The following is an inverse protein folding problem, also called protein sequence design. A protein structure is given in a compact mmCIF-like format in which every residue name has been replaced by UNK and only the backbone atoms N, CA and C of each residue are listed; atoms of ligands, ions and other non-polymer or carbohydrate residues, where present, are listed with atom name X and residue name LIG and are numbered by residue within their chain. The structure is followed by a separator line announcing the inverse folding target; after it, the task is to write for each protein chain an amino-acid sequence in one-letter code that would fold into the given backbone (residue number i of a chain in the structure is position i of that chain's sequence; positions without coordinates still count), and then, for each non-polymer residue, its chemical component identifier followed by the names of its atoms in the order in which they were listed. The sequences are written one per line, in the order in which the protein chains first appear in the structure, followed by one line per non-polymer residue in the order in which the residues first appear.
data_IF_006334972713
#
_entry.id   IF_006334972713
#
_cell.length_a   1.000
_cell.length_b   1.000
_cell.length_c   1.000
_cell.angle_alpha   90.00
_cell.angle_beta   90.00
_cell.angle_gamma   90.00
#
_symmetry.space_group_name_H-M   'P 1'
#
loop_
_entity.id
_entity.type
_entity.pdbx_description
1 polymer ?
#
# COMPACT_ATOMS: atom_id res chain seq x y z
N UNK A 1 99.25 -47.84 -18.14
CA UNK A 1 98.61 -47.33 -19.07
C UNK A 1 97.10 -46.46 -18.88
N UNK A 2 96.49 -45.73 -19.43
CA UNK A 2 95.64 -44.86 -19.30
C UNK A 2 93.87 -45.43 -20.22
N UNK A 3 93.22 -44.90 -19.83
CA UNK A 3 91.66 -44.47 -20.98
C UNK A 3 90.57 -44.64 -19.47
N UNK A 4 89.68 -43.41 -19.81
CA UNK A 4 89.13 -42.25 -20.44
C UNK A 4 87.90 -42.19 -20.03
N UNK A 5 88.00 -40.77 -19.33
CA UNK A 5 86.85 -40.31 -18.66
C UNK A 5 85.73 -39.74 -20.06
N UNK A 6 84.96 -40.04 -19.99
CA UNK A 6 83.94 -39.82 -20.96
C UNK A 6 82.53 -38.54 -20.19
N UNK A 7 82.58 -37.19 -20.41
CA UNK A 7 81.78 -36.44 -20.21
C UNK A 7 80.62 -36.78 -20.45
N UNK A 8 78.83 -36.72 -19.21
CA UNK A 8 77.77 -36.74 -19.55
C UNK A 8 77.00 -35.71 -19.29
N UNK A 9 76.81 -34.16 -20.01
CA UNK A 9 76.50 -33.25 -20.04
C UNK A 9 75.34 -33.00 -20.52
N UNK A 10 74.50 -34.22 -20.72
CA UNK A 10 72.92 -34.51 -21.22
C UNK A 10 71.40 -34.44 -20.84
N UNK A 11 71.80 -33.66 -19.17
CA UNK A 11 70.36 -34.20 -18.33
C UNK A 11 69.98 -33.13 -17.86
N UNK A 12 70.24 -32.07 -17.44
CA UNK A 12 70.16 -30.88 -16.87
C UNK A 12 69.37 -29.56 -17.24
N UNK A 13 69.10 -29.95 -18.49
CA UNK A 13 68.08 -28.49 -18.72
C UNK A 13 66.58 -29.20 -19.58
N UNK A 14 66.46 -30.34 -19.64
CA UNK A 14 64.73 -30.72 -19.38
C UNK A 14 63.79 -30.14 -18.14
N UNK A 15 64.44 -31.14 -17.28
CA UNK A 15 63.71 -30.20 -15.69
C UNK A 15 63.50 -28.93 -15.58
N UNK A 16 64.16 -27.68 -15.80
CA UNK A 16 64.05 -26.79 -15.82
C UNK A 16 63.00 -26.06 -17.40
N UNK A 17 63.29 -26.30 -18.05
CA UNK A 17 61.98 -26.10 -19.16
C UNK A 17 61.09 -26.47 -18.56
N UNK A 18 60.63 -28.03 -18.09
CA UNK A 18 59.25 -28.15 -17.88
C UNK A 18 58.77 -27.63 -16.91
N UNK A 19 59.75 -27.46 -15.49
CA UNK A 19 59.50 -26.45 -14.19
C UNK A 19 58.50 -25.01 -14.80
N UNK A 20 59.75 -24.07 -15.63
CA UNK A 20 59.18 -22.95 -16.32
C UNK A 20 57.58 -23.00 -17.12
N UNK A 21 57.57 -23.98 -17.90
CA UNK A 21 56.43 -24.27 -18.67
C UNK A 21 54.63 -24.77 -17.81
N UNK A 22 55.13 -24.77 -16.85
CA UNK A 22 54.10 -25.84 -15.74
C UNK A 22 53.70 -24.09 -14.49
N UNK A 23 55.23 -23.00 -14.30
CA UNK A 23 54.51 -22.17 -13.35
C UNK A 23 54.30 -20.86 -14.26
N UNK A 24 54.44 -20.92 -15.43
CA UNK A 24 53.69 -20.35 -16.58
C UNK A 24 52.25 -20.17 -16.76
N UNK A 25 52.28 -21.88 -16.68
CA UNK A 25 50.55 -23.08 -17.07
C UNK A 25 49.41 -22.65 -15.61
N UNK A 26 50.39 -22.51 -14.48
CA UNK A 26 49.50 -21.91 -13.32
C UNK A 26 49.25 -20.50 -13.30
N UNK A 27 50.45 -19.86 -13.39
CA UNK A 27 50.38 -18.79 -13.82
C UNK A 27 48.97 -17.54 -14.47
N UNK A 28 49.06 -18.30 -15.66
CA UNK A 28 47.47 -18.54 -16.43
C UNK A 28 46.43 -18.36 -16.04
N UNK A 29 46.46 -19.47 -15.61
CA UNK A 29 45.35 -20.35 -14.39
C UNK A 29 44.63 -19.12 -13.64
N UNK A 30 46.07 -18.90 -12.92
CA UNK A 30 45.52 -18.25 -11.49
C UNK A 30 44.74 -16.57 -12.31
N UNK A 31 45.36 -16.02 -13.32
CA UNK A 31 45.31 -15.09 -14.00
C UNK A 31 43.92 -15.18 -14.61
N UNK A 32 43.50 -15.96 -15.04
CA UNK A 32 42.20 -15.97 -15.58
C UNK A 32 41.06 -16.67 -14.69
N UNK A 33 41.85 -17.31 -13.60
CA UNK A 33 40.36 -17.37 -12.21
C UNK A 33 40.34 -16.44 -11.39
N UNK A 34 41.71 -15.46 -11.02
CA UNK A 34 41.15 -13.72 -10.87
C UNK A 34 40.26 -13.02 -11.77
N UNK A 35 40.16 -12.92 -13.28
CA UNK A 35 39.58 -12.11 -14.18
C UNK A 35 38.25 -12.63 -14.27
N UNK A 36 38.06 -13.75 -13.96
CA UNK A 36 36.64 -14.28 -13.87
C UNK A 36 36.06 -13.64 -12.72
N UNK A 37 36.45 -14.05 -11.32
CA UNK A 37 36.04 -13.97 -10.01
C UNK A 37 35.72 -12.33 -9.60
N UNK A 38 36.87 -11.61 -10.44
CA UNK A 38 36.45 -9.84 -10.55
C UNK A 38 34.95 -9.77 -11.68
N UNK A 39 35.51 -9.82 -12.69
CA UNK A 39 34.37 -10.18 -13.22
C UNK A 39 33.04 -10.00 -12.71
N UNK A 40 32.58 -11.35 -12.02
CA UNK A 40 31.74 -11.64 -11.61
C UNK A 40 31.17 -10.69 -10.23
N UNK A 41 32.13 -10.47 -10.03
CA UNK A 41 31.75 -9.06 -8.49
C UNK A 41 31.49 -8.32 -9.54
N UNK A 42 32.01 -7.71 -10.51
CA UNK A 42 31.55 -6.01 -11.24
C UNK A 42 30.14 -5.97 -11.93
N UNK A 43 30.04 -7.66 -12.67
CA UNK A 43 28.87 -7.41 -13.56
C UNK A 43 27.45 -6.83 -13.10
N UNK A 44 27.34 -6.96 -11.79
CA UNK A 44 25.63 -6.40 -11.13
C UNK A 44 26.00 -4.87 -11.02
N UNK A 45 27.10 -3.76 -11.13
CA UNK A 45 26.98 -2.65 -11.49
C UNK A 45 27.49 -1.74 -13.04
N UNK A 46 28.66 -3.03 -13.22
CA UNK A 46 29.31 -2.75 -14.53
C UNK A 46 29.16 -3.84 -15.45
N UNK A 47 28.54 -4.51 -16.28
CA UNK A 47 28.74 -5.73 -16.98
C UNK A 47 29.32 -5.62 -18.13
N UNK A 48 29.74 -4.29 -18.72
CA UNK A 48 30.49 -3.92 -19.90
C UNK A 48 32.36 -3.87 -19.10
N UNK A 49 31.95 -3.43 -17.76
CA UNK A 49 33.71 -3.49 -17.34
C UNK A 49 34.17 -5.06 -17.03
N UNK A 50 32.97 -5.56 -16.78
CA UNK A 50 33.28 -6.93 -16.31
C UNK A 50 33.72 -8.12 -17.72
N UNK A 51 33.25 -7.67 -19.05
CA UNK A 51 33.04 -7.94 -20.22
C UNK A 51 34.63 -7.48 -20.93
N UNK A 52 35.10 -6.71 -20.07
CA UNK A 52 36.37 -6.12 -20.35
C UNK A 52 37.69 -6.95 -19.62
N UNK A 53 37.79 -7.52 -18.38
CA UNK A 53 38.14 -8.22 -17.66
C UNK A 53 38.07 -9.89 -17.98
N UNK A 54 36.57 -10.24 -18.40
CA UNK A 54 36.23 -11.31 -18.91
C UNK A 54 35.81 -11.94 -20.34
N UNK A 55 35.94 -11.21 -21.07
CA UNK A 55 35.38 -11.32 -22.40
C UNK A 55 34.20 -12.40 -22.46
N UNK A 56 34.69 -14.13 -22.29
CA UNK A 56 33.87 -14.95 -22.12
C UNK A 56 32.81 -15.13 -20.97
N UNK A 57 32.69 -14.22 -19.99
CA UNK A 57 31.55 -14.42 -19.08
C UNK A 57 30.47 -13.96 -19.88
N UNK A 58 29.84 -15.15 -19.68
CA UNK A 58 28.49 -15.28 -20.18
C UNK A 58 27.40 -14.29 -19.16
N UNK A 59 27.22 -15.01 -17.97
CA UNK A 59 26.20 -14.02 -17.26
C UNK A 59 26.69 -12.64 -17.47
N UNK A 60 27.94 -12.09 -17.84
CA UNK A 60 28.42 -10.78 -17.85
C UNK A 60 27.83 -10.61 -19.20
N UNK A 61 27.58 -10.94 -20.32
CA UNK A 61 27.63 -11.34 -21.60
C UNK A 61 25.82 -10.99 -21.46
N UNK A 62 25.18 -11.71 -20.95
CA UNK A 62 23.64 -11.61 -20.89
C UNK A 62 22.98 -10.56 -19.95
N UNK A 63 23.66 -10.03 -18.87
CA UNK A 63 23.37 -8.67 -18.14
C UNK A 63 23.48 -7.56 -18.73
N UNK A 64 24.64 -7.48 -19.95
CA UNK A 64 24.77 -6.87 -20.66
C UNK A 64 24.02 -6.44 -21.60
N UNK A 65 23.26 -7.43 -22.48
CA UNK A 65 22.20 -7.69 -23.64
C UNK A 65 21.46 -6.86 -22.85
N UNK A 66 20.55 -7.15 -22.12
CA UNK A 66 19.83 -6.65 -21.32
C UNK A 66 20.04 -5.50 -21.21
N UNK A 67 21.25 -4.59 -20.66
CA UNK A 67 21.09 -3.34 -20.28
C UNK A 67 20.93 -2.55 -21.59
N UNK A 68 21.87 -2.97 -22.65
CA UNK A 68 21.95 -2.47 -24.07
C UNK A 68 20.82 -2.03 -24.60
N UNK A 69 19.81 -3.33 -24.18
CA UNK A 69 18.08 -3.27 -25.21
C UNK A 69 17.62 -1.99 -24.38
N UNK A 70 17.19 -2.38 -22.72
CA UNK A 70 16.62 -1.36 -21.96
C UNK A 70 17.13 0.08 -22.37
N UNK A 71 18.14 0.29 -22.61
CA UNK A 71 18.78 2.09 -22.52
C UNK A 71 18.40 2.21 -23.93
N UNK A 72 18.62 1.77 -24.69
CA UNK A 72 18.70 2.27 -26.29
C UNK A 72 18.10 0.80 -27.27
N UNK A 73 16.80 0.90 -27.16
CA UNK A 73 15.77 -0.23 -27.96
C UNK A 73 16.30 -0.23 -29.34
N UNK A 74 17.21 0.87 -30.03
CA UNK A 74 17.46 0.59 -31.17
C UNK A 74 18.92 -0.08 -31.75
N UNK A 75 19.68 -0.34 -30.48
CA UNK A 75 20.58 -1.13 -30.43
C UNK A 75 20.54 -2.94 -30.08
N UNK A 76 19.36 -3.43 -31.09
CA UNK A 76 18.78 -4.52 -31.08
C UNK A 76 20.09 -5.31 -31.69
N UNK A 77 20.65 -4.80 -32.62
CA UNK A 77 21.82 -6.26 -33.27
C UNK A 77 22.62 -6.56 -32.49
N UNK A 78 23.00 -4.96 -31.12
CA UNK A 78 24.18 -5.56 -30.18
C UNK A 78 23.68 -6.40 -29.67
N UNK A 79 22.29 -6.27 -28.95
CA UNK A 79 21.80 -7.08 -27.70
C UNK A 79 21.83 -8.70 -27.96
N UNK A 80 21.36 -8.31 -29.37
CA UNK A 80 21.49 -9.69 -30.27
C UNK A 80 22.40 -10.67 -29.81
N UNK A 81 23.70 -10.53 -30.37
CA UNK A 81 24.88 -10.43 -30.59
C UNK A 81 25.56 -11.21 -29.20
N UNK A 82 25.06 -10.19 -28.12
CA UNK A 82 25.41 -10.29 -26.72
C UNK A 82 24.87 -11.51 -25.95
N UNK A 83 23.38 -11.61 -26.13
CA UNK A 83 22.85 -12.43 -25.73
C UNK A 83 22.66 -13.96 -26.31
N UNK A 84 23.22 -14.06 -27.67
CA UNK A 84 23.67 -14.87 -28.21
C UNK A 84 25.04 -15.94 -27.85
N UNK A 85 26.07 -14.97 -27.84
CA UNK A 85 26.62 -15.39 -27.02
C UNK A 85 26.77 -15.77 -25.82
N UNK A 86 25.93 -15.23 -24.65
CA UNK A 86 26.06 -15.94 -23.41
C UNK A 86 24.56 -17.00 -23.49
N UNK A 87 24.02 -17.24 -24.32
CA UNK A 87 23.03 -18.45 -24.99
C UNK A 87 24.02 -19.46 -24.83
N UNK A 88 24.97 -19.56 -25.71
CA UNK A 88 26.21 -20.62 -26.08
C UNK A 88 26.94 -20.66 -25.22
N UNK A 89 27.24 -20.00 -24.39
CA UNK A 89 28.10 -20.40 -23.15
C UNK A 89 27.37 -21.16 -22.32
N UNK A 90 25.98 -20.52 -21.87
CA UNK A 90 25.25 -21.36 -20.67
C UNK A 90 23.41 -20.86 -21.29
N UNK A 91 22.81 -22.01 -21.76
CA UNK A 91 21.85 -21.83 -21.85
C UNK A 91 20.61 -21.71 -21.01
N UNK A 92 20.75 -21.66 -19.50
CA UNK A 92 20.18 -21.06 -18.47
C UNK A 92 19.88 -19.77 -18.42
N UNK A 93 20.59 -19.35 -18.69
CA UNK A 93 20.60 -17.39 -18.87
C UNK A 93 19.53 -16.72 -19.09
N UNK A 94 18.52 -16.60 -17.76
CA UNK A 94 17.47 -15.78 -17.68
C UNK A 94 17.40 -14.40 -18.73
N UNK A 95 18.19 -13.46 -18.28
CA UNK A 95 18.59 -12.33 -18.95
C UNK A 95 18.85 -12.20 -20.61
N UNK A 96 19.30 -12.90 -20.62
CA UNK A 96 19.72 -13.40 -22.30
C UNK A 96 19.04 -14.21 -23.05
N UNK A 97 18.11 -15.34 -22.42
CA UNK A 97 16.66 -15.45 -22.41
C UNK A 97 15.71 -13.99 -23.19
N UNK A 98 15.19 -13.99 -21.89
CA UNK A 98 14.69 -12.38 -22.02
C UNK A 98 14.51 -11.76 -23.10
N UNK A 99 16.12 -11.03 -23.05
CA UNK A 99 16.50 -10.10 -24.01
C UNK A 99 16.34 -10.74 -25.59
N UNK A 100 16.61 -12.02 -25.75
CA UNK A 100 16.36 -12.94 -27.10
C UNK A 100 14.84 -12.32 -27.59
N UNK A 101 14.05 -13.26 -26.75
CA UNK A 101 12.05 -12.98 -26.57
C UNK A 101 11.86 -11.42 -27.13
N UNK A 102 12.80 -10.76 -25.87
CA UNK A 102 11.92 -8.99 -26.48
C UNK A 102 12.21 -8.46 -27.53
N UNK A 103 13.76 -8.92 -28.50
CA UNK A 103 13.75 -9.25 -29.62
C UNK A 103 13.23 -9.32 -31.06
N UNK A 104 12.92 -10.75 -30.69
CA UNK A 104 12.02 -11.70 -31.56
C UNK A 104 10.73 -10.54 -31.25
N UNK A 105 10.14 -10.34 -30.12
CA UNK A 105 8.80 -9.73 -30.11
C UNK A 105 8.79 -8.32 -30.98
N UNK A 106 10.11 -7.73 -30.94
CA UNK A 106 10.29 -6.11 -31.80
C UNK A 106 10.35 -6.82 -33.08
N UNK A 107 10.03 -7.69 -33.49
CA UNK A 107 10.62 -8.32 -34.78
C UNK A 107 9.20 -8.92 -35.47
N UNK A 108 7.93 -8.83 -34.67
CA UNK A 108 6.78 -9.27 -35.11
C UNK A 108 7.14 -11.31 -34.62
N UNK A 109 7.97 -11.38 -34.28
CA UNK A 109 8.12 -13.08 -33.71
C UNK A 109 7.69 -13.58 -32.66
N UNK A 110 6.21 -13.13 -32.75
CA UNK A 110 5.19 -13.41 -31.66
C UNK A 110 5.17 -15.28 -30.76
N UNK A 111 5.53 -16.03 -31.47
CA UNK A 111 5.54 -17.53 -30.99
C UNK A 111 7.22 -17.53 -30.38
N UNK A 112 8.10 -17.23 -31.23
CA UNK A 112 9.22 -17.40 -30.84
C UNK A 112 9.37 -16.69 -29.68
N UNK A 113 9.22 -15.55 -29.48
CA UNK A 113 9.13 -14.46 -28.03
C UNK A 113 8.58 -14.98 -26.90
N UNK A 114 7.16 -15.26 -27.36
CA UNK A 114 6.44 -16.40 -26.42
C UNK A 114 7.47 -17.60 -25.67
N UNK A 115 7.81 -18.25 -26.51
CA UNK A 115 8.42 -19.95 -26.61
C UNK A 115 9.57 -19.26 -25.48
N UNK A 116 10.32 -18.11 -25.35
CA UNK A 116 11.72 -17.17 -24.71
C UNK A 116 11.13 -17.21 -23.69
N UNK A 117 9.93 -16.50 -23.74
CA UNK A 117 9.35 -15.89 -22.45
C UNK A 117 8.67 -16.74 -21.33
N UNK A 118 8.31 -18.18 -21.90
CA UNK A 118 7.77 -19.29 -21.01
C UNK A 118 9.05 -20.00 -20.50
N UNK A 119 10.31 -20.63 -21.15
CA UNK A 119 11.31 -20.88 -20.78
C UNK A 119 11.77 -20.33 -19.50
N UNK A 120 12.25 -18.76 -19.92
CA UNK A 120 12.51 -17.76 -18.67
C UNK A 120 11.66 -17.72 -17.40
N UNK A 121 10.52 -17.91 -17.60
CA UNK A 121 9.66 -18.37 -16.25
C UNK A 121 9.36 -19.46 -15.55
N UNK A 122 10.23 -20.42 -16.75
CA UNK A 122 10.37 -22.01 -15.95
C UNK A 122 11.81 -21.66 -15.14
N UNK A 123 12.73 -21.37 -15.56
CA UNK A 123 13.90 -21.15 -15.13
C UNK A 123 13.75 -20.62 -13.96
N UNK A 124 13.36 -19.36 -14.18
CA UNK A 124 13.18 -18.08 -12.73
C UNK A 124 12.06 -17.64 -12.79
N UNK A 125 11.45 -17.08 -11.16
CA UNK A 125 10.23 -16.79 -11.24
C UNK A 125 10.82 -15.25 -10.48
N UNK A 126 12.23 -15.12 -10.73
CA UNK A 126 12.79 -13.93 -9.65
C UNK A 126 13.15 -12.25 -10.47
N UNK A 127 13.02 -13.06 -12.08
CA UNK A 127 13.17 -12.12 -13.20
C UNK A 127 12.30 -11.19 -13.71
N UNK A 128 12.56 -9.77 -13.21
CA UNK A 128 11.07 -8.76 -13.28
C UNK A 128 11.01 -8.79 -14.71
N UNK A 129 12.11 -8.51 -15.48
CA UNK A 129 11.71 -8.22 -17.13
C UNK A 129 10.88 -9.48 -17.47
N UNK A 130 10.95 -10.85 -17.35
CA UNK A 130 10.37 -11.75 -17.78
C UNK A 130 8.59 -11.83 -17.39
N UNK A 131 8.44 -11.59 -16.05
CA UNK A 131 6.98 -11.16 -15.15
C UNK A 131 6.56 -9.65 -16.21
N UNK A 132 6.94 -8.68 -16.25
CA UNK A 132 6.29 -7.37 -16.78
C UNK A 132 5.72 -8.06 -17.95
N UNK A 133 6.34 -8.79 -18.88
CA UNK A 133 6.04 -9.35 -20.27
C UNK A 133 5.28 -9.38 -20.38
N UNK A 134 4.63 -10.54 -19.10
CA UNK A 134 3.91 -11.48 -18.89
C UNK A 134 2.19 -10.83 -18.53
N UNK A 135 3.04 -9.92 -17.54
CA UNK A 135 1.92 -8.65 -17.24
C UNK A 135 0.88 -8.15 -18.25
N UNK A 136 2.45 -7.67 -18.99
CA UNK A 136 1.42 -6.63 -20.54
C UNK A 136 1.15 -7.60 -21.57
N UNK A 137 1.76 -8.99 -21.66
CA UNK A 137 1.09 -9.79 -22.71
C UNK A 137 -0.28 -10.07 -22.06
N UNK A 138 -0.36 -10.26 -20.77
CA UNK A 138 -1.72 -10.97 -20.37
C UNK A 138 -2.99 -9.89 -21.13
N UNK A 139 -2.58 -8.58 -20.27
CA UNK A 139 -3.32 -7.07 -20.27
C UNK A 139 -3.62 -6.87 -22.13
N UNK A 140 -2.78 -7.01 -22.42
CA UNK A 140 -2.83 -6.50 -24.27
C UNK A 140 -3.86 -7.96 -25.10
N UNK A 141 -4.17 -8.85 -24.39
CA UNK A 141 -5.27 -9.97 -24.75
C UNK A 141 -6.46 -10.14 -24.08
N UNK A 142 -6.33 -8.96 -23.19
CA UNK A 142 -7.57 -8.84 -21.86
C UNK A 142 -8.05 -9.93 -21.52
N UNK A 143 -6.64 -10.57 -20.75
CA UNK A 143 -6.86 -11.84 -19.87
C UNK A 143 -6.36 -11.20 -18.48
N UNK A 144 -7.58 -11.10 -17.26
CA UNK A 144 -7.25 -10.39 -16.09
C UNK A 144 -6.82 -11.61 -14.80
N UNK A 145 -6.90 -12.65 -15.61
CA UNK A 145 -6.20 -14.06 -14.69
C UNK A 145 -5.29 -14.37 -14.79
N UNK A 146 -4.27 -14.13 -16.46
CA UNK A 146 -2.67 -14.34 -16.46
C UNK A 146 -2.52 -13.11 -16.06
N UNK A 147 -2.72 -12.00 -16.08
CA UNK A 147 -1.79 -10.67 -15.78
C UNK A 147 -1.76 -10.73 -14.21
N UNK A 148 -3.32 -10.95 -13.15
CA UNK A 148 -2.78 -10.81 -12.51
C UNK A 148 -2.20 -12.17 -11.48
N UNK A 149 -2.18 -13.19 -12.05
CA UNK A 149 -1.10 -14.61 -11.97
C UNK A 149 0.13 -13.97 -11.88
N UNK A 150 0.97 -13.40 -12.82
CA UNK A 150 1.96 -12.89 -12.70
C UNK A 150 2.55 -11.21 -12.09
N UNK A 151 1.35 -10.85 -11.46
CA UNK A 151 1.69 -9.93 -10.91
C UNK A 151 2.06 -10.63 -9.18
N UNK A 152 1.37 -11.18 -8.67
CA UNK A 152 1.32 -11.99 -7.94
C UNK A 152 2.84 -13.27 -7.60
N UNK A 153 3.20 -13.43 -9.10
CA UNK A 153 4.23 -13.84 -8.85
C UNK A 153 5.53 -12.64 -8.48
N UNK A 154 5.49 -12.17 -9.70
CA UNK A 154 6.34 -10.80 -9.36
C UNK A 154 6.38 -9.98 -7.82
N UNK A 155 5.37 -9.72 -7.07
CA UNK A 155 5.00 -9.10 -5.93
C UNK A 155 5.70 -9.85 -4.66
N UNK A 156 5.54 -11.43 -4.78
CA UNK A 156 6.18 -12.67 -3.67
C UNK A 156 7.19 -12.54 -4.10
N UNK A 157 7.80 -12.55 -5.25
CA UNK A 157 9.59 -13.11 -5.66
C UNK A 157 10.49 -12.06 -5.46
N UNK A 158 10.35 -10.43 -6.03
CA UNK A 158 10.88 -9.80 -6.44
C UNK A 158 10.57 -8.22 -5.36
N UNK A 159 11.71 -7.75 -5.14
CA UNK A 159 11.57 -6.78 -3.69
C UNK A 159 11.42 -5.00 -4.39
N UNK A 160 11.63 -5.10 -5.84
CA UNK A 160 11.27 -3.88 -6.10
C UNK A 160 10.04 -3.69 -7.02
N UNK A 161 9.57 -4.89 -7.15
CA UNK A 161 8.21 -4.85 -7.80
C UNK A 161 7.41 -4.31 -7.61
N UNK A 162 7.32 -3.52 -5.78
CA UNK A 162 5.92 -3.17 -5.81
C UNK A 162 5.90 -1.64 -5.70
N UNK A 163 7.22 -0.81 -6.24
CA UNK A 163 7.74 0.63 -6.61
C UNK A 163 7.08 0.58 -7.94
N UNK A 164 6.85 -0.60 -8.50
CA UNK A 164 5.92 -0.38 -10.17
C UNK A 164 4.55 -0.72 -10.41
N UNK A 165 4.56 -2.02 -9.42
CA UNK A 165 2.86 -2.56 -9.86
C UNK A 165 1.72 -2.05 -8.54
N UNK A 166 2.63 -1.50 -7.65
CA UNK A 166 0.95 -0.96 -7.18
C UNK A 166 0.45 0.35 -7.58
N UNK A 167 1.02 1.40 -8.04
CA UNK A 167 0.48 2.05 -8.95
C UNK A 167 -0.17 1.61 -9.90
N UNK A 168 0.07 1.21 -11.02
CA UNK A 168 -0.88 0.26 -11.76
C UNK A 168 -1.94 -0.59 -11.71
N UNK A 169 -1.57 -1.39 -10.48
CA UNK A 169 -2.64 -1.80 -10.18
C UNK A 169 -3.92 -1.23 -9.10
N UNK A 170 -3.13 -0.25 -8.40
CA UNK A 170 -4.20 0.93 -7.55
C UNK A 170 -4.72 1.40 -8.78
N UNK A 171 -4.70 1.87 -9.68
CA UNK A 171 -5.49 2.51 -10.61
C UNK A 171 -6.67 1.29 -11.44
N UNK A 172 -5.66 0.45 -11.72
CA UNK A 172 -6.98 -0.41 -12.30
C UNK A 172 -7.94 -0.88 -11.36
N UNK A 173 -7.75 -1.11 -9.86
CA UNK A 173 -8.74 -1.55 -9.10
C UNK A 173 -10.18 -0.78 -9.39
N UNK A 174 -10.39 0.13 -10.19
CA UNK A 174 -11.30 1.04 -11.13
C UNK A 174 -12.44 0.15 -11.68
N UNK A 175 -11.75 -1.04 -12.93
CA UNK A 175 -12.56 -1.94 -13.37
C UNK A 175 -13.03 -3.00 -12.10
N UNK A 176 -14.45 -3.00 -12.27
CA UNK A 176 -15.11 -4.47 -11.97
C UNK A 176 -14.49 -5.84 -12.13
N UNK A 177 -14.25 -6.11 -12.66
CA UNK A 177 -13.58 -7.80 -13.33
C UNK A 177 -12.14 -7.50 -12.20
N UNK A 178 -11.57 -6.77 -12.47
CA UNK A 178 -10.23 -6.65 -11.83
C UNK A 178 -9.86 -6.98 -10.39
N UNK A 179 -11.20 -5.91 -9.84
CA UNK A 179 -11.60 -6.23 -8.11
C UNK A 179 -11.53 -7.65 -7.66
N UNK A 180 -12.72 -8.34 -8.68
CA UNK A 180 -13.11 -9.52 -8.71
C UNK A 180 -12.41 -10.49 -8.86
N UNK A 181 -11.00 -10.78 -9.86
CA UNK A 181 -9.98 -11.34 -9.77
C UNK A 181 -8.80 -11.32 -8.68
N UNK A 182 -8.75 -10.09 -8.28
CA UNK A 182 -8.02 -9.54 -6.98
C UNK A 182 -8.25 -10.07 -5.84
N UNK A 183 -10.13 -9.89 -5.97
CA UNK A 183 -10.29 -10.20 -4.22
C UNK A 183 -9.95 -12.22 -4.68
N UNK A 184 -10.07 -12.72 -5.45
CA UNK A 184 -9.72 -14.35 -5.41
C UNK A 184 -8.49 -14.39 -4.91
N UNK A 185 -7.29 -13.44 -5.13
CA UNK A 185 -5.97 -13.73 -5.16
C UNK A 185 -5.79 -13.10 -3.50
N UNK A 186 -6.29 -12.15 -3.18
CA UNK A 186 -6.33 -11.36 -1.56
C UNK A 186 -6.70 -12.87 -0.68
N UNK A 187 -7.70 -13.60 -0.96
CA UNK A 187 -8.06 -14.65 -0.14
C UNK A 187 -6.95 -15.49 0.19
N UNK A 188 -5.87 -15.74 -0.51
CA UNK A 188 -4.62 -16.72 -0.08
C UNK A 188 -3.89 -16.18 0.82
N UNK A 189 -4.02 -14.67 1.54
CA UNK A 189 -3.31 -14.17 1.78
C UNK A 189 -1.60 -14.19 1.52
N UNK A 190 -1.92 -13.58 0.20
CA UNK A 190 -0.26 -13.42 -0.21
C UNK A 190 0.43 -12.39 0.74
N UNK A 191 1.61 -12.25 0.62
CA UNK A 191 2.51 -11.44 1.72
C UNK A 191 2.36 -10.06 1.39
N UNK A 192 2.57 -9.62 0.13
CA UNK A 192 2.29 -8.27 -0.81
C UNK A 192 0.68 -7.72 -0.38
N UNK A 193 -0.14 -8.61 0.49
CA UNK A 193 -1.69 -8.25 0.50
C UNK A 193 -1.63 -7.36 1.43
N UNK A 194 -1.15 -7.03 2.34
CA UNK A 194 -1.40 -6.30 3.91
C UNK A 194 -0.18 -4.55 3.35
N UNK A 195 0.71 -5.05 2.86
CA UNK A 195 1.53 -3.62 2.27
C UNK A 195 0.68 -3.14 1.11
N UNK A 196 0.09 -4.29 0.36
CA UNK A 196 -0.86 -3.26 -0.94
C UNK A 196 -1.67 -2.59 -0.21
N UNK A 197 -2.79 -2.84 0.65
CA UNK A 197 -4.00 -2.49 1.10
C UNK A 197 -3.60 -1.41 2.02
N UNK A 198 -2.35 -1.05 2.75
CA UNK A 198 -1.71 0.29 3.10
C UNK A 198 -1.40 1.14 2.44
N UNK A 199 -0.69 0.82 1.07
CA UNK A 199 -0.27 1.67 -0.13
C UNK A 199 -1.76 2.18 -0.81
N UNK A 200 -2.57 1.15 -1.15
CA UNK A 200 -4.28 2.01 -1.15
C UNK A 200 -4.46 2.66 -0.58
N UNK A 201 -4.53 2.86 0.49
CA UNK A 201 -4.95 3.96 1.49
C UNK A 201 -4.15 5.03 1.87
N UNK A 202 -2.66 4.87 1.47
CA UNK A 202 -2.04 6.10 1.57
C UNK A 202 -2.02 6.63 0.38
N UNK A 203 -1.93 6.60 -0.56
CA UNK A 203 -1.54 7.18 -2.15
C UNK A 203 -2.85 7.59 -2.62
N UNK A 204 -3.76 7.06 -2.30
CA UNK A 204 -5.61 7.47 -2.42
C UNK A 204 -5.90 7.62 -4.18
N UNK A 205 -5.32 6.89 -5.01
CA UNK A 205 -5.23 6.75 -6.42
C UNK A 205 -6.78 6.58 -6.95
N UNK A 206 -8.05 5.52 -6.43
CA UNK A 206 -8.80 6.01 -5.89
C UNK A 206 -9.32 5.32 -4.96
N UNK A 207 -9.65 6.22 -4.19
CA UNK A 207 -10.70 5.74 -2.97
C UNK A 207 -11.95 5.00 -2.87
N UNK A 208 -12.91 5.56 -4.13
CA UNK A 208 -13.92 4.40 -4.23
C UNK A 208 -14.08 3.46 -4.76
N UNK A 209 -12.98 3.52 -4.99
CA UNK A 209 -12.92 1.64 -5.32
C UNK A 209 -11.67 1.32 -4.69
N UNK A 210 -11.48 1.93 -3.89
CA UNK A 210 -10.56 1.30 -2.51
C UNK A 210 -11.46 0.72 -1.31
N UNK A 211 -12.76 1.25 -1.55
CA UNK A 211 -13.90 1.08 -0.31
C UNK A 211 -14.18 0.24 -0.61
N UNK A 212 -14.58 -0.24 -1.92
CA UNK A 212 -15.36 -0.98 -2.78
C UNK A 212 -14.57 -2.47 -2.36
N UNK A 213 -13.38 -2.56 -2.54
CA UNK A 213 -12.68 -3.69 -2.25
C UNK A 213 -12.35 -3.95 -0.93
N UNK A 214 -12.00 -2.61 -0.12
CA UNK A 214 -12.40 -3.16 1.06
C UNK A 214 -13.75 -3.42 1.87
N UNK A 215 -14.75 -3.12 1.34
CA UNK A 215 -16.02 -4.07 1.83
C UNK A 215 -15.94 -5.41 1.47
N UNK A 216 -15.68 -5.59 0.11
CA UNK A 216 -15.81 -7.14 -0.25
C UNK A 216 -15.23 -7.78 0.29
N UNK A 217 -13.75 -6.98 0.85
CA UNK A 217 -12.84 -8.17 1.38
C UNK A 217 -13.07 -8.63 2.77
N UNK A 218 -14.19 -7.66 3.38
CA UNK A 218 -14.84 -7.45 4.79
C UNK A 218 -15.69 -8.84 4.73
N UNK A 219 -16.78 -8.59 3.73
CA UNK A 219 -18.07 -9.47 3.46
C UNK A 219 -17.51 -11.16 3.29
N UNK A 220 -16.43 -11.29 3.06
CA UNK A 220 -15.21 -12.22 2.48
C UNK A 220 -14.84 -12.77 4.11
N UNK A 221 -14.89 -12.18 4.99
CA UNK A 221 -14.54 -12.86 5.96
C UNK A 221 -13.15 -12.50 6.22
N UNK A 222 -12.34 -11.56 5.32
CA UNK A 222 -10.92 -11.36 4.93
C UNK A 222 -10.80 -10.51 5.76
N UNK A 223 -9.49 -10.60 6.82
CA UNK A 223 -9.15 -9.73 7.95
C UNK A 223 -8.14 -8.68 7.46
N UNK A 224 -8.36 -7.63 7.56
CA UNK A 224 -7.78 -6.33 7.20
C UNK A 224 -7.38 -5.48 8.41
N UNK A 225 -6.24 -4.90 8.40
CA UNK A 225 -5.89 -4.22 9.75
C UNK A 225 -6.85 -2.46 9.94
N UNK A 226 -7.59 -2.61 10.92
CA UNK A 226 -8.63 -1.42 11.28
C UNK A 226 -8.28 -0.03 10.84
N UNK A 227 -6.40 0.41 10.57
CA UNK A 227 -6.47 1.47 9.97
C UNK A 227 -6.58 2.03 9.04
N UNK A 228 -6.63 0.72 8.14
CA UNK A 228 -7.01 1.11 6.82
C UNK A 228 -8.04 1.80 6.04
N UNK A 229 -9.00 1.21 6.91
CA UNK A 229 -10.74 1.80 6.72
C UNK A 229 -10.66 2.80 7.38
N UNK A 230 -10.74 3.64 7.81
CA UNK A 230 -10.90 4.98 8.21
C UNK A 230 -9.91 5.72 8.04
N UNK A 231 -8.59 5.25 6.90
CA UNK A 231 -7.60 6.13 6.30
C UNK A 231 -8.20 6.42 4.74
N UNK A 232 -9.13 5.18 4.45
CA UNK A 232 -9.78 5.45 3.31
C UNK A 232 -10.96 6.24 3.78
N UNK A 233 -11.50 5.92 5.10
CA UNK A 233 -12.96 6.96 4.97
C UNK A 233 -12.69 8.66 4.92
N UNK A 234 -11.68 8.58 5.69
CA UNK A 234 -10.68 10.15 5.66
C UNK A 234 -10.63 10.45 4.20
N UNK A 235 -10.22 9.90 3.55
CA UNK A 235 -9.41 10.16 2.05
C UNK A 235 -10.74 10.28 1.00
N UNK A 236 -12.27 9.32 1.22
CA UNK A 236 -13.52 10.02 0.60
C UNK A 236 -13.97 11.19 1.36
N UNK A 237 -13.80 11.24 2.49
CA UNK A 237 -14.72 12.75 3.49
C UNK A 237 -13.58 13.87 2.43
N UNK A 238 -12.43 13.76 2.36
CA UNK A 238 -11.45 14.93 1.73
C UNK A 238 -11.89 15.46 0.43
N UNK A 239 -12.39 14.41 -0.14
CA UNK A 239 -12.69 13.87 -1.66
C UNK A 239 -14.57 14.65 -1.76
N UNK A 240 -14.92 14.99 -0.56
CA UNK A 240 -16.34 15.23 -0.65
C UNK A 240 -17.19 13.68 -0.87
N UNK A 241 -16.60 12.49 -0.90
CA UNK A 241 -18.06 11.40 -0.94
C UNK A 241 -18.10 11.03 0.35
N UNK A 242 -18.81 11.71 0.78
CA UNK A 242 -19.06 11.19 2.26
C UNK A 242 -20.37 10.25 2.24
N UNK A 243 -20.99 9.72 0.97
CA UNK A 243 -21.79 8.48 0.98
C UNK A 243 -21.04 7.88 0.68
N UNK A 244 -19.91 7.47 -0.18
CA UNK A 244 -19.05 6.38 -0.11
C UNK A 244 -18.06 6.14 1.42
N UNK A 245 -17.58 7.19 1.88
CA UNK A 245 -17.13 6.83 3.30
C UNK A 245 -17.92 5.95 4.12
N UNK A 246 -19.99 6.44 4.31
CA UNK A 246 -20.27 5.93 5.05
C UNK A 246 -21.03 4.62 4.79
N UNK A 247 -20.85 4.35 3.26
CA UNK A 247 -20.99 2.98 2.53
C UNK A 247 -19.76 2.07 3.18
N UNK A 248 -18.91 2.31 3.25
CA UNK A 248 -17.46 1.36 4.00
C UNK A 248 -17.79 1.39 5.32
N UNK A 249 -18.56 2.07 5.95
CA UNK A 249 -18.21 2.02 7.55
C UNK A 249 -19.66 1.07 7.74
N UNK A 250 -20.52 1.55 6.95
CA UNK A 250 -22.01 0.55 7.32
C UNK A 250 -21.57 -0.92 6.62
N UNK A 251 -20.77 -0.96 5.47
CA UNK A 251 -20.58 -2.61 5.39
C UNK A 251 -20.04 -3.44 7.13
N UNK A 252 -19.29 -2.62 7.46
CA UNK A 252 -18.65 -3.09 8.96
C UNK A 252 -19.25 -2.78 9.81
N UNK A 253 -20.36 -2.12 10.24
CA UNK A 253 -21.34 -1.85 11.26
C UNK A 253 -22.94 -2.20 10.99
N UNK A 254 -22.95 -3.14 10.92
CA UNK A 254 -24.20 -4.08 10.24
C UNK A 254 -25.85 -3.44 11.03
N UNK A 255 -26.71 -2.53 11.03
CA UNK A 255 -28.13 -2.07 11.31
C UNK A 255 -27.71 -0.49 11.49
N UNK A 256 -26.42 0.48 11.77
CA UNK A 256 -26.49 1.53 11.45
C UNK A 256 -26.94 2.50 10.46
N UNK A 257 -27.60 2.98 10.45
CA UNK A 257 -29.40 4.15 9.97
C UNK A 257 -28.74 5.32 9.70
N UNK A 258 -29.18 5.62 8.47
CA UNK A 258 -28.75 7.53 8.05
C UNK A 258 -29.63 8.62 9.11
N UNK A 259 -30.94 7.80 9.98
CA UNK A 259 -32.03 8.53 10.50
C UNK A 259 -31.45 9.36 12.19
N UNK A 260 -30.25 8.06 12.56
CA UNK A 260 -29.86 8.08 13.66
C UNK A 260 -28.34 8.44 13.73
N UNK A 261 -27.93 9.12 14.67
CA UNK A 261 -26.62 9.20 15.56
C UNK A 261 -25.78 7.75 15.21
N UNK A 262 -24.69 7.65 14.94
CA UNK A 262 -24.23 6.37 15.15
C UNK A 262 -22.98 6.63 16.54
N UNK A 263 -22.67 5.10 17.52
CA UNK A 263 -22.11 4.85 18.14
C UNK A 263 -23.22 5.68 20.03
N UNK A 264 -24.29 5.61 19.86
CA UNK A 264 -25.03 6.43 20.72
C UNK A 264 -24.42 6.50 22.07
N UNK A 265 -23.38 4.94 22.85
CA UNK A 265 -23.53 4.86 24.22
C UNK A 265 -21.79 4.62 24.23
N UNK A 266 -20.89 5.72 23.08
CA UNK A 266 -19.48 5.58 23.00
C UNK A 266 -19.19 4.11 23.06
N UNK A 267 -19.98 3.20 22.43
CA UNK A 267 -19.16 1.65 22.84
C UNK A 267 -17.88 1.44 21.79
N UNK A 268 -17.54 2.19 20.21
CA UNK A 268 -16.59 2.09 19.09
C UNK A 268 -14.97 2.38 20.00
N UNK A 269 -15.33 3.13 21.01
CA UNK A 269 -13.88 3.45 21.63
C UNK A 269 -13.15 1.89 21.75
N UNK A 270 -13.59 0.86 21.97
CA UNK A 270 -13.71 -0.81 22.24
C UNK A 270 -12.68 -0.99 20.96
N UNK A 271 -11.61 -1.17 20.67
CA UNK A 271 -10.70 -1.87 19.90
C UNK A 271 -9.78 -0.81 18.77
N UNK A 272 -9.53 0.41 19.69
CA UNK A 272 -8.33 1.27 19.35
C UNK A 272 -7.94 1.92 18.22
N UNK A 273 -8.87 1.64 16.70
CA UNK A 273 -9.08 2.57 15.81
C UNK A 273 -10.63 3.47 15.71
N UNK A 274 -10.59 4.37 15.67
CA UNK A 274 -11.83 5.18 15.18
C UNK A 274 -11.97 5.35 14.05
N UNK A 275 -12.89 5.10 13.30
CA UNK A 275 -13.64 5.85 12.28
C UNK A 275 -13.83 7.28 12.44
N UNK A 276 -13.98 8.36 11.46
CA UNK A 276 -14.77 9.63 11.50
C UNK A 276 -16.61 9.38 11.76
N UNK A 277 -16.91 8.44 11.73
CA UNK A 277 -18.29 8.00 12.24
C UNK A 277 -18.64 7.75 13.83
N UNK A 278 -17.52 7.39 14.33
CA UNK A 278 -17.34 7.25 15.83
C UNK A 278 -16.73 8.49 16.39
N UNK A 279 -17.03 8.46 17.91
CA UNK A 279 -16.72 9.47 18.73
C UNK A 279 -14.92 9.74 18.58
N UNK A 280 -14.86 10.46 18.31
CA UNK A 280 -13.25 11.20 18.30
C UNK A 280 -12.82 12.38 19.34
N UNK A 281 -12.08 12.20 20.02
CA UNK A 281 -11.35 13.57 21.41
C UNK A 281 -10.55 14.26 19.98
N UNK A 282 -11.27 15.80 20.71
CA UNK A 282 -10.18 16.62 20.04
C UNK A 282 -9.51 16.78 20.98
N UNK A 283 -7.72 17.35 20.64
CA UNK A 283 -6.93 17.97 22.00
C UNK A 283 -7.15 19.26 21.60
N UNK A 284 -6.48 19.53 22.51
CA UNK A 284 -6.10 21.12 22.47
C UNK A 284 -6.58 22.43 23.67
N UNK A 285 -8.21 21.88 24.01
CA UNK A 285 -9.24 23.42 24.56
C UNK A 285 -9.75 22.54 26.28
N UNK A 286 -9.24 21.87 26.36
CA UNK A 286 -9.97 20.99 27.26
C UNK A 286 -9.73 19.56 27.35
N UNK A 287 -10.02 18.85 28.50
CA UNK A 287 -9.54 17.23 27.79
C UNK A 287 -11.28 16.32 28.08
N UNK A 288 -11.04 15.84 27.47
CA UNK A 288 -12.12 14.24 26.66
C UNK A 288 -11.77 13.06 26.81
N UNK A 289 -12.56 11.89 27.47
CA UNK A 289 -11.97 10.54 27.11
C UNK A 289 -12.83 9.97 27.37
N UNK A 290 -13.26 8.74 26.61
CA UNK A 290 -13.94 7.77 25.92
C UNK A 290 -13.43 6.76 27.75
N UNK A 291 -13.79 6.19 28.42
CA UNK A 291 -13.45 4.99 29.45
C UNK A 291 -14.56 4.16 29.53
N UNK A 292 -14.49 3.59 30.63
CA UNK A 292 -15.68 2.94 30.73
C UNK A 292 -15.88 2.82 32.04
N UNK A 293 -17.06 3.18 32.86
CA UNK A 293 -17.07 3.16 33.68
C UNK A 293 -18.62 2.52 34.60
N UNK A 294 -18.49 1.08 35.24
CA UNK A 294 -19.29 0.18 36.02
C UNK A 294 -20.23 -0.54 34.56
N UNK A 295 -18.76 -0.76 33.87
CA UNK A 295 -18.78 -1.78 32.62
C UNK A 295 -19.85 -1.57 31.27
N UNK A 296 -20.13 0.14 31.42
CA UNK A 296 -20.79 1.33 30.47
C UNK A 296 -19.48 2.26 29.67
N UNK A 297 -19.53 2.39 28.79
CA UNK A 297 -18.58 3.82 28.11
C UNK A 297 -19.27 4.65 28.23
N UNK A 298 -18.74 5.73 29.01
CA UNK A 298 -18.88 7.39 29.23
C UNK A 298 -17.71 7.87 28.90
N UNK A 299 -18.74 9.04 28.37
CA UNK A 299 -18.02 9.87 27.56
C UNK A 299 -17.22 11.31 28.76
N UNK A 300 -16.20 11.62 29.67
CA UNK A 300 -15.92 12.08 30.04
C UNK A 300 -15.07 13.30 29.98
N UNK A 301 -15.71 15.00 30.29
CA UNK A 301 -15.15 15.86 30.20
C UNK A 301 -14.76 16.50 30.78
N UNK A 302 -13.49 17.43 30.73
CA UNK A 302 -13.28 18.76 31.79
C UNK A 302 -13.24 20.14 30.83
N UNK A 303 -13.66 21.27 30.52
CA UNK A 303 -13.88 22.43 29.79
C UNK A 303 -12.37 23.46 30.53
N UNK A 304 -11.87 24.24 29.41
CA UNK A 304 -11.16 24.94 30.04
C UNK A 304 -12.04 26.33 30.02
N UNK A 305 -11.72 27.32 31.00
CA UNK A 305 -13.10 28.62 31.20
C UNK A 305 -12.34 29.66 29.98
N UNK A 306 -10.94 29.34 29.92
CA UNK A 306 -10.46 30.44 29.41
C UNK A 306 -9.89 29.84 27.63
N UNK A 307 -10.54 29.09 27.58
CA UNK A 307 -10.65 28.63 25.73
C UNK A 307 -11.82 28.19 25.36
N UNK A 308 -12.16 28.83 24.35
CA UNK A 308 -13.14 28.26 23.59
C UNK A 308 -13.06 27.12 22.44
N UNK A 309 -13.55 26.15 22.03
CA UNK A 309 -13.21 25.27 21.19
C UNK A 309 -13.73 24.06 21.63
N UNK A 310 -13.52 22.80 20.74
CA UNK A 310 -14.25 21.60 20.68
C UNK A 310 -13.52 20.30 21.63
N UNK A 311 -14.23 19.46 21.82
CA UNK A 311 -13.84 18.67 22.68
C UNK A 311 -14.34 16.98 22.22
N UNK A 312 -15.09 16.98 21.29
CA UNK A 312 -15.10 15.79 21.05
C UNK A 312 -16.40 15.80 19.84
N UNK A 313 -16.12 15.20 18.42
CA UNK A 313 -16.77 15.31 17.23
C UNK A 313 -17.41 13.83 16.95
N UNK A 314 -18.05 14.19 15.88
CA UNK A 314 -18.56 12.54 15.05
C UNK A 314 -18.94 12.95 14.12
N UNK A 315 -18.89 12.55 12.85
CA UNK A 315 -19.42 12.89 11.39
C UNK A 315 -20.36 11.86 11.42
N UNK A 316 -21.38 12.23 10.72
CA UNK A 316 -22.26 12.17 10.29
C UNK A 316 -23.15 12.01 8.98
N UNK A 317 -24.03 11.30 8.22
CA UNK A 317 -24.43 11.56 6.74
C UNK A 317 -26.34 11.13 7.03
N UNK A 318 -26.79 11.61 7.79
CA UNK A 318 -28.29 11.97 7.89
C UNK A 318 -28.34 12.41 7.00
N UNK A 319 -29.98 11.52 6.43
CA UNK A 319 -30.91 12.18 5.38
C UNK A 319 -31.22 13.48 5.91
N UNK A 320 -32.30 14.27 4.99
CA UNK A 320 -32.58 15.51 5.30
C UNK A 320 -34.03 15.50 6.21
N UNK A 321 -34.47 15.95 6.67
CA UNK A 321 -35.24 16.11 7.96
C UNK A 321 -35.24 16.98 9.16
N UNK A 322 -36.49 16.81 10.00
CA UNK A 322 -36.21 17.21 11.33
C UNK A 322 -36.09 16.29 12.09
N UNK A 323 -34.65 16.49 12.97
CA UNK A 323 -34.33 16.18 14.40
C UNK A 323 -34.47 16.36 15.76
N UNK A 324 -34.50 15.45 16.93
CA UNK A 324 -34.38 16.08 18.00
C UNK A 324 -32.93 15.24 18.61
N UNK A 325 -32.20 16.11 19.30
CA UNK A 325 -30.90 15.69 20.23
C UNK A 325 -31.58 15.54 21.26
N UNK A 326 -31.14 14.43 21.87
CA UNK A 326 -31.51 13.60 23.68
C UNK A 326 -30.00 13.41 23.90
N UNK A 327 -29.66 14.17 25.19
CA UNK A 327 -28.12 13.22 26.12
C UNK A 327 -28.29 12.89 27.07
N UNK A 328 -28.23 12.10 27.73
CA UNK A 328 -27.68 11.20 29.35
C UNK A 328 -26.38 11.71 29.60
N UNK A 329 -26.69 12.97 30.40
CA UNK A 329 -25.61 13.59 31.21
C UNK A 329 -25.55 14.17 32.44
N UNK A 330 -24.35 14.07 32.82
CA UNK A 330 -23.80 14.63 34.56
C UNK A 330 -23.21 15.87 34.09
N UNK A 331 -23.61 16.82 34.82
CA UNK A 331 -22.17 18.17 34.30
C UNK A 331 -22.47 18.85 35.98
N UNK A 332 -21.42 18.71 36.63
CA UNK A 332 -20.77 19.66 37.53
C UNK A 332 -20.83 20.73 36.97
N UNK A 333 -21.87 21.79 37.68
CA UNK A 333 -21.25 23.07 37.41
C UNK A 333 -20.80 23.99 38.51
N UNK A 334 -19.00 24.15 38.64
CA UNK A 334 -18.83 24.92 39.88
C UNK A 334 -19.63 26.16 39.13
N UNK A 335 -19.59 27.37 40.16
CA UNK A 335 -20.32 28.30 40.12
C UNK A 335 -19.63 29.55 39.17
N UNK A 336 -20.38 29.32 38.09
CA UNK A 336 -20.21 30.28 36.81
C UNK A 336 -19.49 29.86 35.63
N UNK A 337 -19.01 28.60 35.39
CA UNK A 337 -18.45 28.66 34.23
C UNK A 337 -19.46 28.40 32.81
N UNK A 338 -19.29 28.52 32.19
CA UNK A 338 -20.16 28.18 30.95
C UNK A 338 -19.81 27.09 30.40
N UNK A 339 -21.68 26.36 30.41
CA UNK A 339 -21.90 25.00 30.03
C UNK A 339 -21.60 24.75 28.69
N UNK A 340 -20.78 23.33 28.41
CA UNK A 340 -20.59 22.71 27.18
C UNK A 340 -22.22 22.24 26.28
N UNK A 341 -22.24 22.58 25.21
CA UNK A 341 -23.37 22.51 24.09
C UNK A 341 -22.88 21.30 23.03
N UNK A 342 -23.48 20.83 22.36
CA UNK A 342 -23.34 20.08 21.36
C UNK A 342 -24.16 21.00 20.15
N UNK A 343 -23.12 21.47 19.35
CA UNK A 343 -23.36 21.89 18.15
C UNK A 343 -23.58 20.98 17.30
N UNK A 344 -24.56 20.82 16.79
CA UNK A 344 -24.66 20.38 14.87
C UNK A 344 -24.52 21.39 13.75
N UNK A 345 -23.32 21.18 13.00
CA UNK A 345 -23.10 21.72 12.30
C UNK A 345 -23.12 20.60 11.06
N UNK A 346 -23.23 21.64 9.23
CA UNK A 346 -23.04 20.66 8.24
C UNK A 346 -21.42 20.90 7.93
N UNK A 347 -21.08 19.78 6.88
CA UNK A 347 -19.57 20.46 6.42
C UNK A 347 -18.97 21.16 5.77
N UNK A 348 -19.80 22.40 5.37
CA UNK A 348 -19.84 23.33 4.48
C UNK A 348 -19.80 24.55 6.16
N UNK A 349 -19.59 24.27 7.33
CA UNK A 349 -19.75 25.15 8.74
C UNK A 349 -21.39 25.66 8.94
N UNK A 350 -21.88 25.72 8.42
CA UNK A 350 -23.63 26.17 8.31
C UNK A 350 -23.73 25.68 9.39
N UNK A 351 -23.98 26.59 10.66
CA UNK A 351 -24.52 25.46 12.37
C UNK A 351 -26.00 25.49 12.15
N UNK A 352 -26.50 24.37 12.49
CA UNK A 352 -27.53 23.79 12.31
C UNK A 352 -28.56 23.88 13.60
N UNK A 353 -27.55 23.87 14.37
CA UNK A 353 -28.54 24.10 16.31
C UNK A 353 -27.45 23.76 16.88
N UNK A 354 -27.77 24.07 18.63
CA UNK A 354 -26.87 23.69 19.16
C UNK A 354 -27.57 23.37 20.47
N UNK A 355 -27.87 22.52 21.59
CA UNK A 355 -28.11 22.29 22.32
C UNK A 355 -26.85 21.94 23.96
N UNK A 356 -27.72 22.80 25.03
CA UNK A 356 -26.82 22.77 25.96
C UNK A 356 -26.78 21.52 26.68
N UNK A 357 -25.51 20.81 27.28
CA UNK A 357 -25.37 19.37 27.63
C UNK A 357 -25.90 18.77 28.91
N UNK A 358 -27.08 17.99 28.70
CA UNK A 358 -27.65 17.59 30.12
C UNK A 358 -29.24 18.85 30.31
N UNK A 359 -29.31 19.58 29.33
CA UNK A 359 -30.30 20.18 29.23
C UNK A 359 -31.65 19.70 28.05
N UNK A 360 -32.05 18.51 28.20
CA UNK A 360 -33.23 18.01 27.50
C UNK A 360 -34.28 18.44 26.87
N UNK A 361 -33.88 20.10 26.94
CA UNK A 361 -34.98 20.96 26.29
C UNK A 361 -34.75 20.37 24.58
N UNK A 362 -35.60 19.92 23.25
CA UNK A 362 -35.63 19.26 22.43
C UNK A 362 -35.76 19.88 20.95
N UNK A 363 -34.90 21.28 20.65
CA UNK A 363 -34.97 21.85 20.13
C UNK A 363 -35.14 21.24 18.86
N UNK A 364 -35.72 21.37 17.89
CA UNK A 364 -35.87 20.61 16.41
C UNK A 364 -34.78 21.28 15.42
N UNK A 365 -34.15 20.58 15.32
CA UNK A 365 -32.57 20.67 14.09
C UNK A 365 -33.18 20.38 13.18
N UNK A 366 -33.16 21.58 12.00
CA UNK A 366 -33.49 20.51 10.48
C UNK A 366 -32.12 20.72 9.95
N UNK A 367 -32.39 19.31 8.85
CA UNK A 367 -31.30 18.96 8.17
C UNK A 367 -31.59 19.88 6.49
N UNK A 368 -31.13 20.59 6.23
CA UNK A 368 -31.42 20.76 4.58
C UNK A 368 -30.93 19.85 3.85
N UNK A 369 -31.48 19.71 2.55
CA UNK A 369 -31.37 18.71 1.33
C UNK A 369 -30.06 19.06 0.60
N UNK A 370 -29.18 20.00 1.03
CA UNK A 370 -27.84 20.56 0.60
C UNK A 370 -26.91 20.23 1.25
N UNK A 371 -26.92 19.36 2.74
CA UNK A 371 -26.42 19.24 3.74
C UNK A 371 -26.18 17.74 3.42
N UNK A 372 -24.95 17.29 2.86
CA UNK A 372 -24.73 16.19 2.64
C UNK A 372 -24.01 15.01 3.56
N UNK A 373 -23.62 15.79 4.67
CA UNK A 373 -22.88 15.09 6.25
C UNK A 373 -23.10 16.54 7.17
N UNK A 374 -23.20 16.00 8.65
CA UNK A 374 -22.75 16.79 9.33
C UNK A 374 -21.61 16.31 10.44
N UNK A 375 -21.35 17.14 10.90
CA UNK A 375 -20.71 17.35 12.28
C UNK A 375 -21.47 17.07 13.93
N UNK A 376 -21.35 16.59 14.15
CA UNK A 376 -21.91 16.92 15.64
C UNK A 376 -20.44 16.86 16.80
N UNK A 377 -20.61 17.99 17.55
CA UNK A 377 -19.26 18.41 17.92
C UNK A 377 -20.03 18.70 19.39
N UNK A 378 -18.98 18.65 20.59
CA UNK A 378 -19.34 19.17 22.08
C UNK A 378 -18.02 20.22 22.00
N UNK A 379 -18.65 21.21 22.48
CA UNK A 379 -18.09 22.30 22.27
C UNK A 379 -18.33 23.04 23.61
N UNK A 380 -17.22 24.15 23.54
CA UNK A 380 -17.49 25.05 25.14
C UNK A 380 -17.24 26.46 24.28
N UNK A 381 -16.97 27.30 24.94
CA UNK A 381 -17.41 28.51 24.91
C UNK A 381 -15.79 29.10 25.97
N UNK A 382 -15.25 29.93 25.39
CA UNK A 382 -14.50 30.96 26.73
C UNK A 382 -15.96 31.44 27.99
N UNK A 383 -15.44 32.09 28.81
CA UNK A 383 -15.93 31.77 30.39
C UNK A 383 -15.32 32.76 30.93
N UNK A 384 -15.34 33.99 32.04
CA UNK A 384 -15.08 34.81 33.05
C UNK A 384 -14.90 33.88 34.54
N UNK A 385 -15.43 32.79 34.05
CA UNK A 385 -14.90 31.62 35.34
C UNK A 385 -13.82 31.65 35.98
N UNK A 386 -13.21 31.35 36.99
CA UNK A 386 -12.45 30.78 37.95
C UNK A 386 -11.69 29.27 38.02
N UNK A 387 -13.39 28.43 37.26
CA UNK A 387 -13.10 27.05 37.46
C UNK A 387 -13.89 26.41 35.93
N UNK A 388 -13.41 25.86 35.66
CA UNK A 388 -13.87 24.78 34.26
C UNK A 388 -15.17 23.96 34.78
N UNK A 389 -16.26 24.10 33.79
CA UNK A 389 -16.95 22.55 33.98
C UNK A 389 -16.50 21.33 33.71
N UNK A 390 -16.81 20.15 34.46
CA UNK A 390 -16.78 18.73 34.26
C UNK A 390 -17.42 18.13 34.36
N UNK A 391 -18.16 16.94 33.67
CA UNK A 391 -18.96 16.38 33.49
C UNK A 391 -18.88 14.58 32.90
N UNK A 392 -19.39 13.93 32.87
CA UNK A 392 -19.86 12.76 32.02
C UNK A 392 -21.32 12.92 31.42
N UNK A 393 -20.72 11.93 29.86
CA UNK A 393 -22.29 11.84 29.00
C UNK A 393 -21.94 10.69 28.57
N UNK A 394 -23.12 9.84 29.04
CA UNK A 394 -23.44 8.39 29.02
C UNK A 394 -24.23 7.69 27.85
N UNK A 395 -24.78 8.64 27.17
CA UNK A 395 -25.05 8.43 25.82
C UNK A 395 -25.73 10.07 24.91
N UNK A 396 -25.80 9.72 23.72
CA UNK A 396 -26.18 10.98 23.03
C UNK A 396 -27.07 10.39 21.51
N UNK A 397 -28.07 10.86 21.47
CA UNK A 397 -29.15 10.28 20.45
C UNK A 397 -29.16 11.83 19.67
N UNK A 398 -29.17 11.86 18.25
CA UNK A 398 -29.92 12.96 17.54
C UNK A 398 -30.67 12.03 16.55
N UNK A 399 -32.12 12.16 16.69
CA UNK A 399 -32.81 11.02 16.03
C UNK A 399 -33.95 11.80 14.75
N UNK A 400 -34.06 11.71 13.82
CA UNK A 400 -35.18 12.12 12.68
C UNK A 400 -36.71 12.11 13.53
N UNK A 401 -37.46 12.92 13.58
CA UNK A 401 -38.58 12.85 13.82
C UNK A 401 -39.79 13.42 13.05
N UNK A 402 -39.08 13.66 11.79
CA UNK A 402 -40.60 13.79 10.95
C UNK A 402 -39.72 14.21 9.31
N UNK A 403 -40.60 14.57 8.39
CA UNK A 403 -40.20 15.20 7.54
C UNK A 403 -39.55 16.54 7.06
N UNK A 404 -39.29 17.10 6.37
CA UNK A 404 -38.76 18.85 6.17
C UNK A 404 -40.47 19.27 6.16
N UNK A 405 -40.76 20.56 6.26
CA UNK A 405 -41.57 21.17 5.99
C UNK A 405 -40.64 22.08 4.40
N UNK A 406 -41.62 21.80 3.56
CA UNK A 406 -41.19 22.34 1.90
C UNK A 406 -41.28 24.23 2.08
#
# INVERSE_FOLDING_TARGET
MPDAIHDGSGGRNIGLGLRLAVCAGLAILLLVSVAATLANVVRARSPELALRLAPWNGPAAAQQAQQVLFRDPTQKARAARLSQRALRRDPTLVAAITTRGAIEEAQGKTSESRRDFLYATWLSRRHLPTELWWIEYGAAQGNVGLTLAHYDIALRAIRQAPDILFPILGGAIGQPDIRKHLLTLLRVAPPWRTPFLQWLATNGVDYPSTALLLAALWSNKLDVPQPIYGQVENGLIQQKDYLAAWNLYESRHPGVRRDITQDVNFKSAEGGYRSPFDWNIVEGHGEAVISQSNGKFVLSFFTNPATAGQLARQMTVLRAGRYTLHDTASVESGSGGTRPYWLVQCVDGQKLGSVPVGQNTAPVIEIPSDCPAQWIILASDFSDASEGVEGSIKSIVLQRTGDHVA
#
